data_IF_482853552836
#
_entry.id   IF_482853552836
#
_cell.length_a   1.000
_cell.length_b   1.000
_cell.length_c   1.000
_cell.angle_alpha   90.00
_cell.angle_beta   90.00
_cell.angle_gamma   90.00
#
_symmetry.space_group_name_H-M   'P 1'
#
loop_
_entity.id
_entity.type
_entity.pdbx_description
1 polymer ?
#
# COMPACT_ATOMS: atom_id res chain seq x y z
N UNK A 1 -4.03 19.16 42.97
CA UNK A 1 -2.74 18.32 42.55
C UNK A 1 -2.65 18.13 41.25
N UNK A 2 -1.24 19.16 40.49
CA UNK A 2 -1.24 19.60 39.55
C UNK A 2 -0.84 17.86 38.42
N UNK A 3 -1.16 17.79 37.31
CA UNK A 3 -0.46 16.87 36.24
C UNK A 3 0.63 16.75 36.06
N UNK A 4 1.36 16.28 35.43
CA UNK A 4 3.08 16.71 34.97
C UNK A 4 2.99 16.91 33.97
N UNK A 5 3.60 18.17 33.18
CA UNK A 5 3.62 18.58 31.88
C UNK A 5 4.48 17.95 30.99
N UNK A 6 3.70 17.16 29.78
CA UNK A 6 4.09 16.46 28.80
C UNK A 6 5.42 17.76 28.10
N UNK A 7 6.47 17.12 28.12
CA UNK A 7 7.77 18.01 27.29
C UNK A 7 7.30 18.11 26.16
N UNK A 8 7.14 19.33 25.80
CA UNK A 8 6.85 19.70 24.48
C UNK A 8 7.67 19.47 22.84
N UNK A 9 8.73 18.67 23.45
CA UNK A 9 9.97 18.50 22.94
C UNK A 9 10.58 17.16 22.86
N UNK A 10 9.71 16.12 22.27
CA UNK A 10 10.46 15.00 21.66
C UNK A 10 10.94 14.81 20.49
N UNK A 11 12.06 14.43 19.77
CA UNK A 11 13.09 14.45 19.35
C UNK A 11 11.94 13.61 18.31
N UNK A 12 11.78 14.37 16.88
CA UNK A 12 10.90 14.01 15.50
C UNK A 12 12.03 13.19 14.90
N UNK A 13 11.63 11.36 15.16
CA UNK A 13 12.39 10.45 14.61
C UNK A 13 12.12 10.27 12.51
N UNK A 14 13.07 10.28 12.27
CA UNK A 14 12.80 9.99 10.88
C UNK A 14 11.48 9.06 10.12
N UNK A 15 10.17 9.63 10.05
CA UNK A 15 9.37 8.10 9.61
C UNK A 15 10.30 7.25 8.92
N UNK A 16 10.47 6.20 9.58
CA UNK A 16 10.96 5.08 8.76
C UNK A 16 9.52 4.93 7.73
N UNK A 17 9.90 4.65 6.70
CA UNK A 17 9.01 3.92 5.67
C UNK A 17 7.91 4.79 4.91
N UNK A 18 7.48 5.96 4.28
CA UNK A 18 7.32 6.72 3.53
C UNK A 18 5.91 6.43 3.90
N UNK A 19 5.33 6.95 5.24
CA UNK A 19 4.06 6.85 5.54
C UNK A 19 4.52 8.37 6.58
N UNK A 20 3.32 9.07 6.34
CA UNK A 20 2.90 10.49 6.69
C UNK A 20 2.77 10.12 8.10
N UNK A 21 2.71 9.28 8.86
CA UNK A 21 2.79 9.29 10.51
C UNK A 21 3.46 7.86 10.61
N UNK A 22 4.22 7.84 12.10
CA UNK A 22 4.84 6.78 12.32
C UNK A 22 3.86 5.97 13.89
N UNK A 23 3.55 4.82 13.62
CA UNK A 23 2.18 3.99 14.04
C UNK A 23 2.95 4.02 15.78
N UNK A 24 3.93 3.58 15.39
CA UNK A 24 5.04 3.52 16.79
C UNK A 24 5.08 4.68 17.58
N UNK A 25 5.05 5.76 16.86
CA UNK A 25 5.18 7.22 17.60
C UNK A 25 4.11 7.36 18.10
N UNK A 26 2.92 7.03 17.13
CA UNK A 26 1.39 7.45 17.85
C UNK A 26 0.90 6.18 18.93
N UNK A 27 1.42 5.54 19.17
CA UNK A 27 1.55 4.25 20.24
C UNK A 27 2.15 5.00 21.79
N UNK A 28 3.53 5.18 21.29
CA UNK A 28 4.36 6.01 22.68
C UNK A 28 3.74 7.57 23.01
N UNK A 29 3.07 8.04 22.11
CA UNK A 29 2.07 9.56 22.49
C UNK A 29 0.84 9.23 23.22
N UNK A 30 0.43 8.17 22.45
CA UNK A 30 -0.67 7.86 23.47
C UNK A 30 -0.45 7.26 24.92
N UNK A 31 0.17 6.59 25.24
CA UNK A 31 1.02 5.80 26.46
C UNK A 31 1.34 7.57 27.13
N UNK A 32 2.06 8.14 26.87
CA UNK A 32 2.37 9.13 27.87
C UNK A 32 1.46 10.23 27.93
N UNK A 33 0.45 10.73 26.77
CA UNK A 33 -0.89 11.13 27.04
C UNK A 33 -1.95 10.73 28.22
N UNK A 34 -2.33 9.27 27.51
CA UNK A 34 -3.34 8.80 28.25
C UNK A 34 -4.66 8.91 26.98
N UNK A 35 -4.42 9.63 26.21
CA UNK A 35 -5.63 10.41 24.73
C UNK A 35 -5.17 10.29 23.80
N UNK A 36 -5.77 9.74 23.08
CA UNK A 36 -6.18 9.78 21.56
C UNK A 36 -5.61 10.92 20.66
N UNK A 37 -6.79 11.71 21.30
CA UNK A 37 -6.71 13.41 20.65
C UNK A 37 -5.62 14.27 21.15
N UNK A 38 -5.03 13.84 21.97
CA UNK A 38 -3.52 14.56 22.68
C UNK A 38 -2.64 14.14 21.69
N UNK A 39 -2.36 12.39 21.39
CA UNK A 39 -1.77 12.20 20.68
C UNK A 39 -1.34 12.57 19.33
N UNK A 40 -2.72 12.41 18.52
CA UNK A 40 -3.27 13.14 17.42
C UNK A 40 -2.85 14.86 17.00
N UNK A 41 -3.21 15.27 17.74
CA UNK A 41 -2.72 16.75 17.73
C UNK A 41 -1.39 16.82 17.48
N UNK A 42 -0.51 16.37 19.17
CA UNK A 42 1.11 16.07 18.61
C UNK A 42 1.57 15.56 17.62
N UNK A 43 0.95 15.16 16.41
CA UNK A 43 1.83 14.63 15.38
C UNK A 43 1.38 15.44 14.10
N UNK A 44 0.44 16.39 14.32
CA UNK A 44 -0.19 16.72 13.19
C UNK A 44 -1.52 16.01 12.62
N UNK A 45 -2.40 15.33 13.45
CA UNK A 45 -3.24 14.11 12.59
C UNK A 45 -4.32 14.57 13.00
N UNK A 46 -5.52 14.13 12.15
CA UNK A 46 -6.75 14.07 12.49
C UNK A 46 -7.22 13.04 13.70
N UNK A 47 -8.21 13.74 14.37
CA UNK A 47 -8.94 12.31 15.40
C UNK A 47 -9.06 10.99 14.90
N UNK A 48 -9.84 11.19 13.53
CA UNK A 48 -10.21 10.65 12.84
C UNK A 48 -9.28 9.83 12.62
N UNK A 49 -8.31 9.80 12.31
CA UNK A 49 -6.89 9.10 11.17
C UNK A 49 -6.11 8.53 12.78
N UNK A 50 -6.11 8.90 13.77
CA UNK A 50 -5.36 8.21 14.84
C UNK A 50 -6.40 7.34 14.97
N UNK A 51 -7.28 7.31 15.21
CA UNK A 51 -8.48 6.63 15.66
C UNK A 51 -8.71 5.15 14.56
N UNK A 52 -8.42 5.28 13.24
CA UNK A 52 -8.49 4.01 12.81
C UNK A 52 -7.08 3.62 12.22
N UNK A 53 -6.27 4.53 12.60
CA UNK A 53 -4.57 3.73 12.99
C UNK A 53 -4.76 2.61 13.96
N UNK A 54 -5.71 3.09 15.14
CA UNK A 54 -5.35 2.85 16.37
C UNK A 54 -6.42 1.40 15.93
N UNK A 55 -7.10 1.47 15.09
CA UNK A 55 -8.31 0.12 15.01
C UNK A 55 -7.62 -0.92 14.16
N UNK A 56 -6.74 -0.38 12.94
CA UNK A 56 -5.95 -0.85 12.15
C UNK A 56 -5.00 -1.88 12.69
N UNK A 57 -4.15 -1.54 13.54
CA UNK A 57 -3.40 -2.22 14.42
C UNK A 57 -4.02 -2.96 15.51
N UNK A 58 -4.85 -2.45 16.39
CA UNK A 58 -6.09 -4.08 17.48
C UNK A 58 -6.51 -5.15 15.93
N UNK A 59 -7.03 -5.01 14.85
CA UNK A 59 -7.18 -5.81 13.91
C UNK A 59 -5.95 -6.26 13.87
N UNK A 60 -5.00 -5.68 13.13
CA UNK A 60 -3.84 -7.50 12.91
C UNK A 60 -3.40 -7.46 13.77
N UNK A 61 -3.69 -7.19 15.16
CA UNK A 61 -2.86 -8.26 16.33
C UNK A 61 -3.89 -8.84 17.14
N UNK A 62 -2.89 -10.29 17.86
CA UNK A 62 -3.72 -11.31 18.62
C UNK A 62 -4.57 -10.81 19.91
N UNK A 63 -4.09 -9.78 20.38
CA UNK A 63 -4.64 -9.14 21.47
C UNK A 63 -4.43 -7.63 21.26
N UNK A 64 -5.60 -6.75 21.44
CA UNK A 64 -5.52 -5.19 21.60
C UNK A 64 -4.52 -4.72 22.41
N UNK A 65 -3.54 -3.66 20.97
CA UNK A 65 -2.56 -3.02 21.47
C UNK A 65 -3.05 -1.67 22.37
N UNK A 66 -4.12 -1.42 22.12
CA UNK A 66 -4.94 -0.04 23.01
C UNK A 66 -6.10 -0.30 22.86
N UNK A 67 -6.17 -0.19 24.91
CA UNK A 67 -7.81 -0.65 24.81
C UNK A 67 -8.01 0.97 25.93
N UNK A 68 -10.04 1.06 25.16
CA UNK A 68 -10.47 2.27 25.67
C UNK A 68 -11.12 2.06 27.17
N UNK A 69 -10.75 3.30 28.32
CA UNK A 69 -11.36 2.87 29.82
C UNK A 69 -12.68 3.69 29.33
N UNK A 70 -13.71 2.83 30.28
CA UNK A 70 -15.18 3.09 29.92
C UNK A 70 -15.03 4.23 31.02
N UNK A 71 -15.17 5.59 30.66
CA UNK A 71 -15.48 6.52 31.63
C UNK A 71 -16.37 7.56 31.91
N UNK A 72 -16.92 7.74 32.93
CA UNK A 72 -18.03 8.53 33.06
C UNK A 72 -18.40 10.19 33.15
N UNK A 73 -18.78 10.54 33.43
CA UNK A 73 -18.73 12.51 33.35
C UNK A 73 -17.68 13.46 33.02
N UNK A 74 -16.59 12.78 32.68
CA UNK A 74 -15.51 13.42 32.12
C UNK A 74 -14.66 12.41 30.82
N UNK A 75 -14.80 11.58 30.57
CA UNK A 75 -14.62 11.14 29.36
C UNK A 75 -13.72 10.01 29.35
N UNK A 76 -14.17 8.49 28.81
CA UNK A 76 -13.53 7.99 28.94
C UNK A 76 -11.81 7.85 28.31
N UNK A 77 -10.81 7.47 28.92
CA UNK A 77 -9.32 7.52 28.87
C UNK A 77 -8.82 6.53 27.51
N UNK A 78 -7.56 6.47 26.95
CA UNK A 78 -6.84 5.80 26.10
C UNK A 78 -5.97 5.73 26.69
N UNK A 79 -5.47 4.18 26.79
CA UNK A 79 -4.20 3.20 27.17
C UNK A 79 -3.59 2.40 26.75
N UNK A 80 -2.13 2.10 26.26
CA UNK A 80 -1.85 0.76 26.14
C UNK A 80 -2.09 -0.51 27.10
N UNK A 81 -2.68 -1.62 26.53
CA UNK A 81 -2.53 -2.81 26.96
C UNK A 81 -1.05 -2.89 27.45
N UNK A 82 -0.77 -4.02 28.45
CA UNK A 82 0.57 -4.26 29.30
C UNK A 82 0.99 -5.17 27.54
N UNK A 83 0.34 -5.45 26.52
CA UNK A 83 0.55 -6.45 25.01
C UNK A 83 1.00 -5.20 24.61
N UNK A 84 0.52 -4.28 24.75
CA UNK A 84 0.61 -2.85 23.84
C UNK A 84 2.12 -2.44 24.07
N UNK A 85 2.19 -1.99 25.10
CA UNK A 85 3.74 -1.89 26.06
C UNK A 85 4.86 -2.87 25.45
N UNK A 86 4.72 -4.27 25.50
CA UNK A 86 5.82 -5.20 24.89
C UNK A 86 5.42 -5.04 23.64
N UNK A 87 5.03 -4.60 22.86
CA UNK A 87 4.92 -4.33 20.94
C UNK A 87 5.56 -3.20 21.00
N UNK A 88 5.51 -2.24 21.46
CA UNK A 88 6.32 -0.94 21.11
C UNK A 88 7.67 -1.40 21.91
N UNK A 89 8.10 -2.03 22.88
CA UNK A 89 9.14 -1.74 23.37
C UNK A 89 10.17 -2.98 22.66
N UNK A 90 9.56 -4.01 22.64
CA UNK A 90 9.94 -5.11 21.32
C UNK A 90 10.62 -4.95 20.26
N UNK A 91 9.30 -3.79 19.31
CA UNK A 91 9.68 -3.06 18.27
C UNK A 91 10.85 -2.04 18.08
N UNK A 92 11.00 -0.97 19.03
CA UNK A 92 12.16 -0.09 19.04
C UNK A 92 13.54 -0.74 19.55
N UNK A 93 13.57 -1.99 19.80
CA UNK A 93 14.85 -3.01 19.81
C UNK A 93 14.84 -3.35 18.65
N UNK A 94 14.22 -3.70 18.09
CA UNK A 94 14.42 -4.11 16.44
C UNK A 94 14.65 -3.62 15.56
N UNK A 95 14.47 -1.86 15.64
CA UNK A 95 14.47 -0.71 14.86
C UNK A 95 15.99 -0.37 14.61
N UNK A 96 16.50 -0.29 16.24
CA UNK A 96 17.78 -0.33 16.29
C UNK A 96 18.52 -0.91 16.16
N UNK A 97 18.13 -2.39 16.26
CA UNK A 97 19.63 -3.29 15.87
C UNK A 97 19.55 -3.60 14.10
N UNK A 98 18.09 -3.31 13.37
CA UNK A 98 18.17 -3.48 11.95
C UNK A 98 19.60 -2.03 11.55
N UNK A 99 18.96 -0.46 12.30
CA UNK A 99 19.90 0.10 11.88
C UNK A 99 21.57 0.04 11.61
N UNK A 100 21.45 -0.53 12.69
CA UNK A 100 23.15 -0.72 13.03
C UNK A 100 23.87 -1.93 12.35
N UNK A 101 22.65 -2.76 11.94
CA UNK A 101 23.29 -3.78 10.08
C UNK A 101 23.24 -3.48 9.78
N UNK A 102 22.05 -2.30 9.07
CA UNK A 102 22.20 -1.97 7.80
C UNK A 102 23.31 -1.29 7.27
N UNK A 103 23.58 -0.32 8.41
CA UNK A 103 24.92 0.81 8.32
C UNK A 103 25.76 0.39 8.14
N UNK A 104 26.47 -0.98 9.09
CA UNK A 104 27.68 -2.05 8.51
C UNK A 104 27.54 -2.36 7.16
N UNK A 105 26.71 -3.08 6.77
CA UNK A 105 26.51 -3.70 5.60
C UNK A 105 26.94 -2.49 4.22
N UNK A 106 26.38 -1.40 4.35
CA UNK A 106 26.45 -0.66 3.59
C UNK A 106 27.57 0.30 3.24
N UNK A 107 28.49 0.26 4.50
CA UNK A 107 30.01 0.33 4.93
C UNK A 107 30.75 -0.55 3.80
N UNK A 108 30.42 -1.85 3.60
CA UNK A 108 30.99 -2.88 3.19
C UNK A 108 30.70 -2.93 1.98
N UNK A 109 29.43 -3.16 1.51
CA UNK A 109 29.35 -3.01 -0.03
C UNK A 109 28.59 -1.66 -0.16
N UNK A 110 28.96 -0.40 -0.84
CA UNK A 110 28.42 0.56 -1.31
C UNK A 110 27.25 0.64 -1.93
N UNK A 111 26.40 -0.37 -2.44
CA UNK A 111 25.40 -0.50 -2.95
C UNK A 111 24.36 -1.49 -2.72
N UNK A 112 24.76 -1.94 -1.36
CA UNK A 112 23.93 -2.97 -0.69
C UNK A 112 22.35 -2.58 -0.43
N UNK A 113 22.28 -1.19 -0.29
CA UNK A 113 20.91 0.23 -0.36
C UNK A 113 20.06 -0.62 -1.23
N UNK A 114 20.58 -0.76 -2.50
CA UNK A 114 19.95 -0.85 -3.83
C UNK A 114 19.39 -1.83 -4.13
N UNK A 115 20.15 -3.02 -3.78
CA UNK A 115 19.95 -4.42 -3.57
C UNK A 115 18.82 -4.82 -2.50
N UNK A 116 19.09 -4.07 -1.14
CA UNK A 116 18.37 -4.58 0.00
C UNK A 116 16.65 -3.95 -0.54
N UNK A 117 16.54 -2.93 -1.36
CA UNK A 117 15.76 -2.60 -1.61
C UNK A 117 14.90 -3.31 -2.28
N UNK A 118 15.42 -3.97 -3.45
CA UNK A 118 15.05 -4.68 -4.39
C UNK A 118 15.07 -6.41 -3.88
N UNK A 119 15.43 -6.72 -2.81
CA UNK A 119 14.88 -7.95 -2.13
C UNK A 119 14.14 -8.06 -1.79
N UNK A 120 13.77 -6.79 -0.99
CA UNK A 120 12.27 -6.42 -0.44
C UNK A 120 11.33 -6.74 -1.09
N UNK A 121 11.69 -5.94 -2.73
CA UNK A 121 10.57 -5.76 -3.00
C UNK A 121 9.83 -7.46 -4.02
N UNK A 122 11.05 -8.48 -3.76
CA UNK A 122 10.66 -10.08 -3.93
C UNK A 122 10.07 -10.42 -2.73
N UNK A 123 10.26 -10.18 -1.33
CA UNK A 123 9.57 -11.06 -0.21
C UNK A 123 8.25 -10.34 -0.34
N UNK A 124 7.67 -9.35 -1.59
CA UNK A 124 5.95 -9.15 -1.49
C UNK A 124 5.46 -10.89 -1.96
N UNK A 125 4.27 -10.57 -1.11
CA UNK A 125 3.65 -11.75 -1.25
C UNK A 125 2.43 -11.59 -1.48
N UNK A 126 1.26 -11.90 -2.41
CA UNK A 126 -0.23 -11.39 -2.96
C UNK A 126 -1.04 -12.17 -3.58
N UNK A 127 -1.95 -12.72 -3.55
CA UNK A 127 -3.00 -13.27 -4.30
C UNK A 127 -2.84 -12.74 -5.56
N UNK A 128 -2.63 -10.75 -5.72
CA UNK A 128 -2.27 -10.39 -7.18
C UNK A 128 -1.72 -10.87 -7.80
N UNK A 129 -2.25 -10.97 -8.84
CA UNK A 129 -1.06 -11.88 -10.03
C UNK A 129 -0.46 -10.90 -11.04
N UNK A 130 -1.22 -9.85 -11.01
CA UNK A 130 -0.19 -8.35 -11.66
C UNK A 130 0.27 -7.37 -10.35
N UNK A 131 1.39 -7.14 -10.37
CA UNK A 131 1.99 -6.26 -9.50
C UNK A 131 3.12 -5.79 -10.38
N UNK A 132 2.91 -4.01 -10.47
CA UNK A 132 3.29 -3.25 -10.79
C UNK A 132 4.18 -2.27 -10.35
N UNK A 133 5.38 -2.36 -9.98
CA UNK A 133 6.21 -1.25 -9.72
C UNK A 133 6.28 0.12 -10.84
N UNK A 134 5.71 0.93 -9.77
CA UNK A 134 6.35 2.35 -10.39
C UNK A 134 6.00 3.39 -9.93
N UNK A 135 6.13 4.61 -10.28
CA UNK A 135 6.42 6.10 -9.69
C UNK A 135 5.36 6.66 -9.90
N UNK A 136 4.74 7.34 -8.27
CA UNK A 136 3.42 8.14 -8.89
C UNK A 136 3.88 9.35 -9.68
N UNK A 137 3.16 10.06 -10.56
CA UNK A 137 3.30 11.36 -11.18
C UNK A 137 2.19 12.32 -10.94
N UNK A 138 1.15 11.54 -10.48
CA UNK A 138 -0.31 12.59 -9.99
C UNK A 138 -0.88 12.19 -9.19
N UNK A 139 -1.28 13.30 -8.41
CA UNK A 139 -2.42 12.66 -7.45
C UNK A 139 -3.28 13.93 -7.71
N UNK A 140 -4.74 13.97 -8.07
CA UNK A 140 -5.85 14.64 -8.09
C UNK A 140 -6.77 14.25 -6.59
N UNK A 141 -6.65 15.12 -5.73
CA UNK A 141 -7.57 14.60 -4.48
C UNK A 141 -8.87 15.50 -4.79
N UNK A 142 -10.02 14.55 -4.89
CA UNK A 142 -11.42 14.83 -4.44
C UNK A 142 -12.04 15.12 -3.48
N UNK A 143 -13.44 15.35 -3.71
CA UNK A 143 -14.04 14.90 -1.91
C UNK A 143 -13.94 14.16 -1.23
N UNK A 144 -13.88 12.71 -2.33
CA UNK A 144 -14.23 11.34 -1.63
C UNK A 144 -13.51 10.70 -1.92
N UNK A 145 -12.64 10.62 -2.83
CA UNK A 145 -11.61 9.99 -4.16
C UNK A 145 -10.79 10.42 -4.53
N UNK A 146 -9.90 10.18 -4.46
CA UNK A 146 -8.32 10.30 -5.53
C UNK A 146 -8.09 9.94 -6.50
N UNK A 147 -7.71 10.34 -7.64
CA UNK A 147 -7.37 9.83 -8.71
C UNK A 147 -5.73 9.70 -8.76
N UNK A 148 -4.67 8.68 -8.22
CA UNK A 148 -3.35 8.49 -8.45
C UNK A 148 -3.04 7.89 -9.72
N UNK A 149 -2.06 8.79 -10.36
CA UNK A 149 -1.46 7.92 -11.90
C UNK A 149 0.05 7.48 -11.48
N UNK A 150 0.21 6.37 -11.46
CA UNK A 150 1.61 5.36 -11.94
C UNK A 150 2.22 5.40 -12.91
N UNK A 151 3.36 5.68 -13.81
CA UNK A 151 3.83 5.19 -14.32
C UNK A 151 4.55 4.18 -13.82
N UNK A 152 4.19 3.22 -14.97
CA UNK A 152 4.93 1.65 -14.82
C UNK A 152 6.05 1.40 -15.69
N UNK A 153 6.68 2.00 -16.35
CA UNK A 153 7.92 2.04 -17.28
C UNK A 153 6.98 1.50 -18.65
N UNK A 154 8.09 1.75 -19.56
CA UNK A 154 7.84 1.35 -20.89
C UNK A 154 6.83 2.51 -21.55
N UNK A 155 6.37 3.50 -21.35
CA UNK A 155 5.48 4.29 -21.83
C UNK A 155 4.39 4.01 -21.11
N UNK A 156 3.83 2.95 -20.33
CA UNK A 156 2.55 2.55 -19.93
C UNK A 156 2.17 3.11 -18.33
N UNK A 157 1.07 3.91 -18.35
CA UNK A 157 0.63 4.90 -17.23
C UNK A 157 -0.49 3.75 -16.25
N UNK A 158 -0.80 3.73 -15.22
CA UNK A 158 -1.73 2.90 -14.60
C UNK A 158 -2.79 4.21 -13.35
N UNK A 159 -3.94 4.43 -13.60
CA UNK A 159 -4.57 5.09 -12.97
C UNK A 159 -5.33 4.20 -12.07
N UNK A 160 -5.67 4.88 -10.48
CA UNK A 160 -5.88 4.35 -9.69
C UNK A 160 -7.27 4.97 -8.92
N UNK A 161 -8.34 4.91 -8.53
CA UNK A 161 -9.23 5.57 -7.72
C UNK A 161 -9.05 4.46 -6.11
N UNK A 162 -8.75 6.33 -5.35
CA UNK A 162 -8.37 4.94 -3.89
C UNK A 162 -9.63 6.59 -3.14
N UNK A 163 -9.61 6.26 -1.60
CA UNK A 163 -9.78 7.21 -0.65
C UNK A 163 -9.21 7.99 -0.31
N UNK A 164 -9.04 9.46 -0.24
CA UNK A 164 -8.51 10.70 0.16
C UNK A 164 -7.27 10.06 2.00
N UNK A 165 -8.26 9.29 2.34
CA UNK A 165 -7.89 8.56 3.83
C UNK A 165 -6.94 7.49 3.62
N UNK A 166 -6.64 6.59 2.03
CA UNK A 166 -5.95 5.83 1.80
C UNK A 166 -4.44 6.82 0.90
N UNK A 167 -4.53 8.20 0.30
CA UNK A 167 -3.91 8.64 -0.40
C UNK A 167 -2.64 9.55 1.12
N UNK A 168 -3.55 9.82 1.70
CA UNK A 168 -2.96 10.20 3.00
C UNK A 168 -2.16 9.17 4.08
N UNK A 169 -2.63 7.94 4.19
CA UNK A 169 -1.92 7.15 5.06
C UNK A 169 -1.00 6.46 4.35
N UNK A 170 -0.87 6.29 2.94
CA UNK A 170 -0.06 6.07 2.35
C UNK A 170 1.21 6.97 1.97
N UNK A 171 0.93 8.29 2.04
CA UNK A 171 1.42 9.66 1.33
C UNK A 171 1.96 9.58 0.24
N UNK A 172 0.98 9.33 -0.95
CA UNK A 172 0.75 9.26 -1.92
C UNK A 172 1.02 10.32 -2.46
N UNK A 173 2.33 11.13 -3.45
CA UNK A 173 2.44 11.98 -3.76
C UNK A 173 3.61 12.28 -5.37
N UNK A 174 3.49 12.98 -6.04
CA UNK A 174 4.27 12.68 -7.27
C UNK A 174 6.06 12.60 -6.87
N UNK A 175 7.13 11.26 -7.49
CA UNK A 175 7.81 11.06 -6.84
C UNK A 175 8.12 9.65 -5.96
N UNK A 176 6.72 9.44 -5.48
CA UNK A 176 6.85 8.36 -4.53
C UNK A 176 6.52 7.14 -5.17
N UNK A 177 7.83 5.69 -4.98
CA UNK A 177 7.81 4.79 -5.46
C UNK A 177 6.49 3.74 -4.81
N UNK A 178 5.33 3.25 -5.65
CA UNK A 178 4.40 2.52 -5.05
C UNK A 178 4.08 1.00 -6.44
N UNK A 179 3.46 -0.24 -5.76
CA UNK A 179 3.24 -1.51 -6.63
C UNK A 179 1.32 -0.92 -6.28
N UNK A 180 1.24 -1.03 -7.69
CA UNK A 180 -0.31 -1.02 -7.92
C UNK A 180 -0.76 -2.73 -8.21
N UNK A 181 -1.49 -3.26 -6.89
CA UNK A 181 -1.68 -4.71 -7.16
C UNK A 181 -3.11 -4.86 -7.65
N UNK A 182 -3.62 -5.64 -8.61
CA UNK A 182 -4.68 -6.11 -9.67
C UNK A 182 -4.75 -7.48 -9.73
N UNK A 183 -5.99 -7.64 -9.59
CA UNK A 183 -6.38 -9.74 -9.50
C UNK A 183 -6.73 -9.89 -10.70
N UNK A 184 -5.86 -10.89 -11.23
CA UNK A 184 -6.24 -11.65 -12.56
C UNK A 184 -7.81 -11.58 -13.43
N UNK A 185 -8.71 -12.01 -12.34
CA UNK A 185 -10.32 -11.60 -12.47
C UNK A 185 -10.63 -10.47 -12.75
N UNK A 186 -9.45 -9.31 -12.27
CA UNK A 186 -10.94 -7.67 -12.59
C UNK A 186 -10.09 -6.98 -13.95
N UNK A 187 -9.12 -8.44 -14.79
CA UNK A 187 -8.27 -8.03 -16.24
C UNK A 187 -9.77 -8.42 -17.56
N UNK A 188 -10.27 -7.33 -18.43
CA UNK A 188 -10.81 -7.62 -18.79
C UNK A 188 -10.10 -7.77 -20.55
N UNK A 189 -10.32 -8.52 -21.33
CA UNK A 189 -9.80 -8.77 -22.57
C UNK A 189 -10.23 -8.04 -23.84
N UNK A 190 -9.55 -7.89 -24.67
CA UNK A 190 -10.50 -7.16 -25.94
C UNK A 190 -9.34 -7.20 -26.94
N UNK A 191 -9.96 -7.63 -28.38
CA UNK A 191 -8.83 -7.40 -29.15
C UNK A 191 -9.37 -6.53 -30.22
N UNK A 192 -10.39 -4.85 -30.11
CA UNK A 192 -10.83 -4.28 -30.49
C UNK A 192 -10.32 -3.25 -29.79
N UNK A 193 -9.22 -2.40 -30.62
CA UNK A 193 -8.54 -1.13 -30.05
C UNK A 193 -9.74 -0.39 -30.07
N UNK A 194 -10.79 -0.11 -31.34
CA UNK A 194 -11.48 0.87 -31.05
C UNK A 194 -12.51 0.81 -29.72
N UNK A 195 -12.42 0.23 -29.04
CA UNK A 195 -13.22 -0.26 -28.16
C UNK A 195 -13.19 0.84 -26.99
N UNK A 196 -14.88 1.85 -26.87
CA UNK A 196 -14.65 2.95 -26.39
C UNK A 196 -15.41 2.65 -24.94
N UNK A 197 -14.50 2.49 -23.57
CA UNK A 197 -15.03 1.66 -22.22
C UNK A 197 -15.04 2.74 -20.61
N UNK A 198 -15.16 2.43 -19.82
CA UNK A 198 -15.27 3.55 -18.57
C UNK A 198 -14.18 2.94 -17.84
N UNK A 199 -13.65 1.84 -18.63
CA UNK A 199 -11.88 1.21 -18.00
C UNK A 199 -10.64 2.60 -18.24
N UNK A 200 -10.20 2.65 -17.36
CA UNK A 200 -9.26 4.15 -17.56
C UNK A 200 -7.87 3.59 -17.52
N UNK A 201 -7.82 2.28 -17.36
CA UNK A 201 -6.48 1.42 -17.93
C UNK A 201 -6.35 1.04 -19.24
N UNK A 202 -5.68 0.59 -20.21
CA UNK A 202 -5.45 0.12 -20.90
C UNK A 202 -4.32 -0.14 -21.63
N UNK A 203 -4.02 -1.40 -21.22
CA UNK A 203 -2.39 -2.35 -21.11
C UNK A 203 -2.56 -3.21 -22.22
N UNK A 204 -1.71 -2.61 -23.48
CA UNK A 204 -1.67 -3.57 -24.90
C UNK A 204 -0.50 -4.77 -25.09
N UNK A 205 -0.28 -5.20 -25.66
CA UNK A 205 0.31 -6.77 -26.14
C UNK A 205 0.32 -7.73 -26.98
N UNK A 206 1.24 -8.70 -27.01
CA UNK A 206 0.92 -9.51 -27.14
C UNK A 206 0.74 -10.71 -26.72
N UNK A 207 -0.55 -11.78 -26.89
CA UNK A 207 -0.28 -12.54 -26.16
C UNK A 207 0.55 -13.64 -26.07
N UNK A 208 1.61 -14.35 -25.25
CA UNK A 208 2.12 -14.87 -24.95
C UNK A 208 1.97 -16.31 -24.33
N UNK A 209 0.89 -16.78 -23.32
CA UNK A 209 0.71 -17.79 -22.70
C UNK A 209 -0.96 -17.47 -22.86
N UNK A 210 -1.52 -18.80 -23.38
CA UNK A 210 -2.82 -18.84 -23.03
C UNK A 210 -3.06 -20.12 -22.93
N UNK A 211 -3.59 -20.72 -21.59
CA UNK A 211 -3.66 -22.00 -21.37
C UNK A 211 -5.15 -21.98 -20.63
N UNK A 212 -5.93 -23.11 -20.89
CA UNK A 212 -7.33 -23.21 -20.58
C UNK A 212 -7.75 -24.13 -19.62
N UNK A 213 -8.16 -24.33 -18.75
CA UNK A 213 -8.69 -25.33 -18.03
C UNK A 213 -10.01 -25.52 -17.99
N UNK A 214 -10.30 -26.03 -17.14
CA UNK A 214 -11.83 -26.92 -16.85
C UNK A 214 -13.12 -26.04 -16.96
N UNK A 215 -13.00 -24.57 -16.91
CA UNK A 215 -13.89 -23.88 -17.15
C UNK A 215 -13.24 -22.43 -17.40
N UNK A 216 -12.50 -21.85 -16.30
CA UNK A 216 -11.74 -20.49 -17.00
C UNK A 216 -10.21 -20.33 -17.86
N UNK A 217 -10.13 -19.72 -18.24
CA UNK A 217 -8.74 -19.75 -18.82
C UNK A 217 -8.26 -18.79 -18.25
N UNK A 218 -6.03 -18.90 -18.38
CA UNK A 218 -5.60 -17.84 -17.81
C UNK A 218 -4.46 -17.28 -19.21
N UNK A 219 -4.42 -16.04 -19.58
CA UNK A 219 -4.08 -15.33 -20.50
C UNK A 219 -2.80 -14.55 -19.99
N UNK A 220 -1.48 -14.81 -20.37
CA UNK A 220 -0.71 -13.53 -20.16
C UNK A 220 -0.32 -12.61 -21.33
N UNK A 221 -0.49 -11.30 -21.34
CA UNK A 221 -0.27 -10.32 -22.37
C UNK A 221 1.25 -10.10 -21.96
N UNK A 222 2.49 -9.83 -22.81
CA UNK A 222 3.28 -9.29 -22.96
C UNK A 222 3.45 -7.71 -23.47
N UNK A 223 3.38 -7.19 -22.44
CA UNK A 223 3.81 -5.69 -23.11
C UNK A 223 4.82 -4.70 -23.57
N UNK A 224 4.81 -3.97 -24.63
CA UNK A 224 6.20 -2.85 -24.96
C UNK A 224 7.20 -3.01 -24.09
N UNK A 225 6.80 -2.85 -22.92
CA UNK A 225 8.17 -2.79 -21.82
C UNK A 225 8.76 -3.77 -21.42
N UNK A 226 8.25 -5.07 -22.11
CA UNK A 226 8.47 -6.11 -21.41
C UNK A 226 8.11 -6.74 -20.17
N UNK A 227 7.07 -6.05 -19.70
CA UNK A 227 6.21 -6.59 -18.61
C UNK A 227 5.16 -7.06 -19.20
N UNK A 228 4.46 -8.17 -18.22
CA UNK A 228 3.32 -9.15 -18.76
C UNK A 228 2.50 -8.55 -17.88
N UNK A 229 0.67 -8.85 -18.61
CA UNK A 229 -0.33 -8.77 -17.68
C UNK A 229 -0.91 -10.06 -17.87
N UNK A 230 -1.31 -10.72 -16.53
CA UNK A 230 -2.12 -11.96 -16.06
C UNK A 230 -3.37 -11.40 -16.29
N UNK A 231 -4.40 -12.24 -17.35
CA UNK A 231 -6.00 -12.41 -17.10
C UNK A 231 -6.70 -13.61 -16.57
N UNK A 232 -7.66 -13.75 -16.31
CA UNK A 232 -8.50 -14.44 -15.94
C UNK A 232 -10.03 -14.39 -16.47
N UNK A 233 -10.09 -15.08 -17.83
CA UNK A 233 -11.48 -14.91 -18.36
C UNK A 233 -11.98 -16.31 -18.63
N UNK A 234 -13.06 -16.75 -19.05
CA UNK A 234 -14.02 -17.82 -18.77
C UNK A 234 -13.25 -18.70 -20.83
N UNK A 235 -13.28 -19.87 -20.61
CA UNK A 235 -13.07 -20.87 -22.11
C UNK A 235 -14.05 -20.14 -23.01
N UNK A 236 -14.72 -19.30 -23.33
CA UNK A 236 -16.03 -19.05 -24.19
C UNK A 236 -15.43 -17.76 -24.64
N UNK A 237 -14.51 -16.80 -23.82
CA UNK A 237 -14.36 -15.92 -24.20
C UNK A 237 -12.96 -15.89 -24.98
N UNK A 238 -12.17 -16.82 -24.54
CA UNK A 238 -10.88 -17.56 -25.48
C UNK A 238 -11.04 -17.41 -27.14
N UNK A 239 -12.11 -18.37 -27.46
CA UNK A 239 -13.05 -18.41 -28.23
C UNK A 239 -13.81 -17.36 -28.77
N UNK A 240 -13.97 -16.57 -28.51
CA UNK A 240 -15.46 -15.27 -29.35
C UNK A 240 -14.36 -14.32 -29.09
N UNK A 241 -13.06 -13.90 -28.81
CA UNK A 241 -11.83 -13.22 -28.78
C UNK A 241 -11.16 -13.43 -30.07
N UNK A 242 -11.04 -15.01 -30.13
CA UNK A 242 -10.04 -15.42 -30.91
C UNK A 242 -8.69 -15.29 -30.31
N UNK A 243 -8.43 -15.54 -29.00
CA UNK A 243 -6.65 -15.29 -28.18
C UNK A 243 -6.63 -16.73 -28.45
N UNK A 244 -5.00 -16.16 -28.69
CA UNK A 244 -4.63 -17.45 -29.24
C UNK A 244 -2.67 -16.94 -28.62
N UNK A 245 -1.90 -17.68 -28.63
CA UNK A 245 -0.37 -17.07 -29.00
C UNK A 245 0.25 -16.08 -29.99
N UNK A 246 0.52 -15.32 -29.43
CA UNK A 246 1.09 -14.02 -30.88
C UNK A 246 -0.45 -13.33 -31.38
N UNK A 247 -1.60 -13.43 -30.43
CA UNK A 247 -2.30 -12.56 -31.44
C UNK A 247 -2.11 -11.27 -30.38
N UNK A 248 -2.73 -10.26 -30.93
CA UNK A 248 -2.33 -8.63 -30.18
C UNK A 248 -3.80 -8.49 -29.46
N UNK A 249 -3.85 -8.28 -28.38
CA UNK A 249 -4.90 -8.22 -26.95
C UNK A 249 -4.18 -7.12 -26.08
N UNK A 250 -5.23 -6.44 -25.59
CA UNK A 250 -5.78 -5.17 -24.90
C UNK A 250 -6.38 -5.59 -23.44
N UNK A 251 -5.62 -5.42 -22.42
CA UNK A 251 -6.41 -5.78 -21.45
C UNK A 251 -6.76 -4.23 -20.43
N UNK A 252 -8.07 -4.22 -20.15
CA UNK A 252 -8.63 -3.18 -19.70
C UNK A 252 -9.30 -3.55 -17.75
N UNK A 253 -8.57 -2.47 -16.99
CA UNK A 253 -8.71 -2.05 -15.98
C UNK A 253 -9.36 -1.04 -14.95
N UNK A 254 -10.55 -1.38 -14.67
CA UNK A 254 -11.47 -0.28 -13.85
C UNK A 254 -10.14 0.00 -13.04
N UNK A 255 -9.85 1.79 -12.97
CA UNK A 255 -8.96 2.38 -11.91
C UNK A 255 -9.67 2.11 -10.25
N UNK A 256 -10.81 1.80 -9.92
CA UNK A 256 -11.25 0.80 -8.86
C UNK A 256 -11.03 -0.13 -8.60
N UNK A 257 -10.38 -1.17 -9.56
CA UNK A 257 -9.44 -2.70 -9.37
C UNK A 257 -7.92 -2.14 -9.12
N UNK A 258 -7.87 -1.32 -8.76
CA UNK A 258 -6.44 -1.15 -8.75
C UNK A 258 -6.27 -0.66 -7.35
N UNK A 259 -5.29 -1.60 -6.53
CA UNK A 259 -4.42 -1.54 -4.84
C UNK A 259 -3.89 -1.06 -4.87
N UNK A 260 -3.24 0.38 -4.14
CA UNK A 260 -2.44 1.04 -4.28
C UNK A 260 -1.31 0.37 -2.68
N UNK A 261 -0.06 0.11 -2.88
CA UNK A 261 0.82 -0.43 -1.67
C UNK A 261 2.10 0.55 -1.82
N UNK A 262 2.62 0.51 -0.71
CA UNK A 262 4.25 0.83 -0.70
C UNK A 262 5.03 0.14 -0.18
N UNK A 263 6.17 0.28 -0.41
CA UNK A 263 6.86 -0.56 0.46
C UNK A 263 7.16 0.08 1.53
N UNK A 264 7.16 -0.79 2.87
CA UNK A 264 7.48 -0.05 4.42
C UNK A 264 8.73 -0.35 4.68
#
# INVERSE_FOLDING_TARGET
>A
MNAPAVPANLPRFPTARGRRWDHLELLERIDASGSISAAANAMGMSYKAAWQAVEAMNNLSEQPVVARQTGGKHGGGTTLTEYGRRVVAAYRRLEKERERVLAQLNRVMGDFDQYYQLIRRFDMQTSARNQFLGKVTTVKKGAVNAEVILDIGGGEQLAAIITHDSVDHLDLQPGVEAYALIKAPWVILTTDDSLRTSARNRLCGTVVRCQEGAVNAEVIIELAGGKTVASIVTNDSIHALGLKVGARACALIKASHVILAVAG
#
